data_IF_554082092087
#
_entry.id   IF_554082092087
#
_cell.length_a   1.000
_cell.length_b   1.000
_cell.length_c   1.000
_cell.angle_alpha   90.00
_cell.angle_beta   90.00
_cell.angle_gamma   90.00
#
_symmetry.space_group_name_H-M   'P 1'
#
loop_
_entity.id
_entity.type
_entity.pdbx_description
1 polymer ?
#
# COMPACT_ATOMS: atom_id res chain seq x y z
N UNK A 1 -8.22 -23.15 -10.32
CA UNK A 1 -8.82 -22.19 -9.83
C UNK A 1 -8.32 -20.84 -10.09
N UNK A 2 -8.68 -20.02 -11.15
CA UNK A 2 -7.70 -18.53 -11.16
C UNK A 2 -8.43 -17.97 -10.77
N UNK A 3 -8.06 -17.26 -9.36
CA UNK A 3 -8.49 -16.50 -8.32
C UNK A 3 -8.50 -14.83 -9.56
N UNK A 4 -9.82 -14.10 -9.90
CA UNK A 4 -10.23 -13.43 -10.55
C UNK A 4 -10.14 -12.04 -9.73
N UNK A 5 -8.57 -11.69 -9.15
CA UNK A 5 -8.38 -10.54 -8.46
C UNK A 5 -8.83 -9.40 -8.95
N UNK A 6 -9.29 -8.28 -8.82
CA UNK A 6 -9.95 -6.97 -9.41
C UNK A 6 -8.56 -6.18 -9.96
N UNK A 7 -8.09 -5.48 -10.77
CA UNK A 7 -6.67 -4.87 -10.76
C UNK A 7 -7.45 -3.43 -9.32
N UNK A 8 -5.88 -3.18 -9.30
CA UNK A 8 -6.32 -1.74 -8.59
C UNK A 8 -7.15 -0.89 -8.99
N UNK A 9 -7.60 -0.02 -8.40
CA UNK A 9 -8.94 0.77 -9.04
C UNK A 9 -8.83 2.10 -7.93
N UNK A 10 -9.22 3.37 -8.66
CA UNK A 10 -9.45 4.35 -7.93
C UNK A 10 -10.70 5.19 -8.80
N UNK A 11 -11.94 5.59 -7.70
CA UNK A 11 -12.95 5.78 -7.83
C UNK A 11 -13.24 7.00 -6.55
N UNK A 12 -14.95 7.06 -6.78
CA UNK A 12 -15.76 7.53 -5.58
C UNK A 12 -15.60 7.08 -4.61
N UNK A 13 -15.58 5.78 -4.54
CA UNK A 13 -15.45 4.89 -3.04
C UNK A 13 -14.34 5.57 -2.36
N UNK A 14 -13.15 4.99 -2.93
CA UNK A 14 -11.71 4.89 -2.50
C UNK A 14 -11.51 6.69 -2.34
N UNK A 15 -12.28 7.88 -2.98
CA UNK A 15 -11.82 8.72 -2.89
C UNK A 15 -12.72 9.46 -1.31
N UNK A 16 -13.81 9.37 -1.54
CA UNK A 16 -14.40 9.09 -0.13
C UNK A 16 -13.93 8.65 1.05
N UNK A 17 -13.28 6.92 1.25
CA UNK A 17 -12.50 6.19 1.93
C UNK A 17 -11.36 7.56 2.48
N UNK A 18 -10.98 8.17 1.35
CA UNK A 18 -9.94 8.64 1.34
C UNK A 18 -9.84 10.18 2.51
N UNK A 19 -11.21 10.59 1.56
CA UNK A 19 -11.52 12.04 2.92
C UNK A 19 -12.01 11.36 4.69
N UNK A 20 -12.37 10.54 4.90
CA UNK A 20 -12.42 9.88 6.09
C UNK A 20 -11.47 9.50 6.61
N UNK A 21 -10.63 9.16 6.29
CA UNK A 21 -9.28 8.62 6.62
C UNK A 21 -8.15 10.19 6.81
N UNK A 22 -8.77 10.79 6.34
CA UNK A 22 -7.67 12.27 6.34
C UNK A 22 -8.52 13.11 7.23
N UNK A 23 -10.28 12.88 7.64
CA UNK A 23 -10.59 13.49 8.99
C UNK A 23 -10.48 12.90 10.20
N UNK A 24 -10.10 11.63 10.14
CA UNK A 24 -10.00 10.85 10.98
C UNK A 24 -8.22 11.00 11.61
N UNK A 25 -7.16 10.74 10.60
CA UNK A 25 -5.70 10.85 10.94
C UNK A 25 -6.06 12.43 12.02
N UNK A 26 -6.25 13.45 10.94
CA UNK A 26 -6.33 15.21 11.56
C UNK A 26 -6.76 15.34 12.82
N UNK A 27 -8.30 14.18 13.54
CA UNK A 27 -8.59 14.55 14.93
C UNK A 27 -7.45 14.09 15.20
N UNK A 28 -6.90 12.88 15.34
CA UNK A 28 -5.79 11.97 15.91
C UNK A 28 -4.60 13.08 16.07
N UNK A 29 -3.92 13.74 15.34
CA UNK A 29 -2.72 14.87 15.25
C UNK A 29 -2.93 15.77 15.56
N UNK A 30 -4.56 16.36 15.71
CA UNK A 30 -4.80 17.75 15.96
C UNK A 30 -4.69 18.78 14.96
N UNK A 31 -4.71 18.56 13.73
CA UNK A 31 -4.17 19.10 12.54
C UNK A 31 -5.39 19.28 12.07
N UNK A 32 -5.38 20.92 11.45
CA UNK A 32 -6.30 21.44 10.63
C UNK A 32 -6.07 21.31 8.91
N UNK A 33 -7.72 20.72 9.02
CA UNK A 33 -7.53 19.86 7.19
C UNK A 33 -7.77 21.49 5.85
N UNK A 34 -7.55 22.89 6.66
CA UNK A 34 -7.70 24.05 6.21
C UNK A 34 -6.95 24.54 5.14
N UNK A 35 -5.70 23.49 5.78
CA UNK A 35 -4.68 24.22 5.15
C UNK A 35 -3.55 23.11 4.39
N UNK A 36 -3.26 23.03 3.66
CA UNK A 36 -2.65 22.26 2.06
C UNK A 36 -1.74 21.65 2.26
N UNK A 37 -0.97 21.94 3.11
CA UNK A 37 0.34 21.59 3.46
C UNK A 37 0.24 20.48 4.48
N UNK A 38 -0.53 20.88 5.49
CA UNK A 38 -1.03 20.06 6.32
C UNK A 38 -1.94 18.49 5.76
N UNK A 39 -2.70 19.21 4.83
CA UNK A 39 -3.59 17.69 4.16
C UNK A 39 -2.68 17.05 3.55
N UNK A 40 -1.67 17.49 2.71
CA UNK A 40 -0.48 16.93 1.98
C UNK A 40 0.16 16.03 2.65
N UNK A 41 0.83 16.38 3.93
CA UNK A 41 1.42 15.75 5.09
C UNK A 41 0.77 14.58 5.47
N UNK A 42 -0.21 14.83 6.07
CA UNK A 42 -1.44 13.43 6.12
C UNK A 42 -1.88 12.29 5.19
N UNK A 43 -1.91 12.79 3.47
CA UNK A 43 -1.95 11.91 2.75
C UNK A 43 -0.63 11.11 2.58
N UNK A 44 0.31 11.89 2.75
CA UNK A 44 1.75 11.10 2.42
C UNK A 44 1.94 10.28 3.48
N UNK A 45 1.52 10.91 4.91
CA UNK A 45 1.52 9.58 6.21
C UNK A 45 0.66 8.35 5.45
N UNK A 46 -0.61 8.53 5.03
CA UNK A 46 -1.18 7.45 4.80
C UNK A 46 -1.32 6.95 3.71
N UNK A 47 -0.04 7.38 2.58
CA UNK A 47 0.93 6.51 1.74
C UNK A 47 2.08 5.79 2.18
N UNK A 48 3.11 6.65 2.70
CA UNK A 48 3.40 5.51 3.61
C UNK A 48 3.51 4.22 4.27
N UNK A 49 2.07 4.65 5.21
CA UNK A 49 1.64 3.83 5.89
C UNK A 49 1.07 2.66 5.26
N UNK A 50 0.49 2.68 3.76
CA UNK A 50 -0.42 1.42 3.53
C UNK A 50 0.77 1.17 2.51
N UNK A 51 2.17 1.38 2.02
CA UNK A 51 2.86 1.15 1.47
C UNK A 51 3.71 0.10 2.07
N UNK A 52 4.41 0.68 3.53
CA UNK A 52 4.34 -0.66 4.62
C UNK A 52 3.92 -1.53 5.13
N UNK A 53 2.63 -1.59 4.36
CA UNK A 53 1.84 -3.22 4.79
C UNK A 53 1.77 -3.91 3.49
N UNK A 54 2.78 -3.51 2.19
CA UNK A 54 3.07 -4.05 1.23
C UNK A 54 4.01 -5.63 1.59
N UNK A 55 4.97 -5.10 2.05
CA UNK A 55 6.17 -6.12 1.89
C UNK A 55 5.59 -7.60 2.71
N UNK A 56 4.95 -7.10 4.14
CA UNK A 56 4.22 -8.51 5.00
C UNK A 56 3.38 -9.13 3.91
N UNK A 57 2.41 -8.36 3.38
CA UNK A 57 1.24 -9.26 2.51
C UNK A 57 1.93 -9.90 1.19
N UNK A 58 3.12 -9.36 0.80
CA UNK A 58 3.50 -10.28 -0.59
C UNK A 58 4.38 -11.21 0.27
N UNK A 59 5.34 -11.24 1.26
CA UNK A 59 5.92 -12.13 1.65
C UNK A 59 4.36 -13.19 2.16
N UNK A 60 3.22 -12.85 3.14
CA UNK A 60 2.27 -14.04 2.88
C UNK A 60 1.94 -14.79 1.83
N UNK A 61 1.65 -14.01 0.57
CA UNK A 61 1.22 -14.24 -0.65
C UNK A 61 2.08 -15.39 -1.44
N UNK A 62 3.25 -15.09 -1.01
CA UNK A 62 4.64 -15.86 -1.69
C UNK A 62 4.84 -16.74 -0.70
N UNK A 63 4.07 -17.06 0.52
CA UNK A 63 4.29 -18.33 1.11
C UNK A 63 3.06 -19.15 1.39
N UNK A 64 2.11 -18.47 0.97
CA UNK A 64 0.39 -19.36 0.32
C UNK A 64 1.06 -19.82 -1.20
N UNK A 65 1.55 -19.75 -1.44
CA UNK A 65 2.01 -20.14 -3.01
C UNK A 65 1.83 -19.19 -4.63
N UNK A 66 0.73 -18.05 -3.97
CA UNK A 66 1.13 -16.98 -5.00
C UNK A 66 2.12 -16.91 -5.96
N UNK A 67 2.11 -16.92 -7.36
CA UNK A 67 3.53 -16.42 -8.50
C UNK A 67 3.21 -14.62 -7.94
N UNK A 68 4.50 -14.34 -8.70
CA UNK A 68 4.81 -13.29 -9.00
C UNK A 68 3.55 -12.75 -9.68
N UNK A 69 2.80 -13.51 -10.88
CA UNK A 69 2.20 -12.83 -11.84
C UNK A 69 1.04 -12.42 -11.28
N UNK A 70 0.16 -13.24 -10.22
CA UNK A 70 -0.70 -12.99 -9.33
C UNK A 70 -0.54 -11.69 -8.76
N UNK A 71 0.83 -11.80 -7.80
CA UNK A 71 1.08 -10.43 -6.91
C UNK A 71 1.06 -9.41 -7.93
N UNK A 72 2.11 -9.05 -8.87
CA UNK A 72 1.77 -8.08 -9.52
C UNK A 72 0.74 -6.89 -10.21
N UNK A 73 -0.06 -8.16 -10.86
CA UNK A 73 -1.58 -8.26 -11.08
C UNK A 73 -2.38 -7.27 -10.25
N UNK A 74 -2.51 -8.00 -8.54
CA UNK A 74 -3.28 -7.25 -7.65
C UNK A 74 -2.14 -5.72 -6.97
N UNK A 75 -0.91 -5.94 -7.79
CA UNK A 75 -0.31 -4.44 -7.12
C UNK A 75 -0.33 -3.22 -8.32
N UNK A 76 -0.67 -3.93 -9.24
CA UNK A 76 -1.04 -2.91 -10.56
C UNK A 76 0.28 -2.80 -11.19
N UNK A 77 1.15 -3.57 -10.89
CA UNK A 77 2.57 -3.20 -11.55
C UNK A 77 3.14 -4.57 -12.31
N UNK A 78 4.38 -4.76 -13.10
CA UNK A 78 5.00 -5.72 -13.86
C UNK A 78 5.54 -6.83 -13.00
N UNK A 79 5.60 -8.59 -13.17
CA UNK A 79 5.87 -9.05 -12.36
C UNK A 79 7.34 -9.21 -11.60
N UNK A 80 8.03 -8.31 -12.82
CA UNK A 80 10.11 -8.34 -12.82
C UNK A 80 9.61 -6.67 -11.37
N UNK A 81 9.27 -6.09 -11.85
CA UNK A 81 9.60 -4.60 -10.99
C UNK A 81 8.89 -5.43 -9.14
N UNK A 82 7.64 -6.49 -9.58
CA UNK A 82 7.56 -6.82 -8.00
C UNK A 82 8.45 -7.84 -7.22
N UNK A 83 9.00 -8.88 -8.15
CA UNK A 83 9.97 -9.56 -7.83
C UNK A 83 11.22 -8.49 -7.56
N UNK A 84 11.14 -7.67 -8.53
CA UNK A 84 12.73 -6.75 -7.93
C UNK A 84 12.28 -6.05 -6.66
N UNK A 85 10.98 -5.65 -5.83
CA UNK A 85 10.82 -4.58 -4.98
C UNK A 85 10.84 -5.63 -3.46
N UNK A 86 10.43 -6.93 -3.99
CA UNK A 86 9.78 -8.06 -2.59
C UNK A 86 10.33 -9.07 -2.25
N UNK A 87 11.37 -9.45 -3.46
CA UNK A 87 11.59 -10.85 -3.26
C UNK A 87 12.95 -10.72 -2.06
N UNK A 88 13.13 -11.05 -0.98
CA UNK A 88 14.00 -11.24 -0.09
C UNK A 88 15.77 -11.03 -0.85
N UNK A 89 16.02 -12.41 -2.05
CA UNK A 89 16.99 -12.14 -2.55
C UNK A 89 17.57 -11.02 -3.58
N UNK A 90 16.24 -10.19 -4.06
CA UNK A 90 16.41 -8.56 -4.41
C UNK A 90 17.30 -7.87 -3.37
N UNK A 91 18.26 -7.02 -4.23
CA UNK A 91 19.74 -6.13 -3.75
C UNK A 91 18.66 -4.93 -3.24
N UNK A 92 17.41 -5.05 -3.88
CA UNK A 92 16.77 -3.39 -3.25
C UNK A 92 15.21 -3.80 -2.45
N UNK A 93 15.16 -4.97 -1.93
CA UNK A 93 13.83 -5.38 -1.41
C UNK A 93 13.62 -4.29 -0.36
N UNK A 94 12.16 -4.18 -0.57
CA UNK A 94 11.70 -3.41 0.41
C UNK A 94 11.79 -4.42 2.13
N UNK A 95 12.46 -4.28 2.67
CA UNK A 95 12.51 -4.95 4.16
C UNK A 95 11.52 -4.21 4.88
N UNK A 96 10.72 -3.13 4.79
CA UNK A 96 9.86 -2.69 6.20
C UNK A 96 8.74 -3.14 6.66
N UNK A 97 8.55 -3.17 7.70
CA UNK A 97 7.60 -3.92 8.22
C UNK A 97 6.40 -2.73 9.05
N UNK A 98 5.00 -3.68 8.33
CA UNK A 98 4.12 -2.39 9.17
C UNK A 98 4.06 -1.38 10.22
N UNK A 99 4.87 -2.09 11.11
CA UNK A 99 5.12 -1.23 12.12
C UNK A 99 6.70 -1.36 12.82
N UNK A 100 7.42 -0.50 13.01
CA UNK A 100 8.53 -0.30 13.68
C UNK A 100 8.42 -0.73 15.10
N UNK A 101 8.82 -1.62 15.39
CA UNK A 101 9.09 -1.38 16.97
C UNK A 101 10.64 -1.17 17.33
#
# INVERSE_FOLDING_TARGET
MTSNNPSPHSGDDTFDLIDDALATLAERRRTWLGDDLATMTLVASLIDQAERCLPQLVHNARANGHTWHEIAHALGTSPDDAQLRFDPESPITDSRWPHDY
#
